data_IF_644000451553
#
_entry.id   IF_644000451553
#
_cell.length_a   1.000
_cell.length_b   1.000
_cell.length_c   1.000
_cell.angle_alpha   90.00
_cell.angle_beta   90.00
_cell.angle_gamma   90.00
#
_symmetry.space_group_name_H-M   'P 1'
#
loop_
_entity.id
_entity.type
_entity.pdbx_description
1 polymer ?
#
# COMPACT_ATOMS: atom_id res chain seq x y z
N UNK A 1 10.72 15.01 0.86
CA UNK A 1 11.39 14.06 1.60
C UNK A 1 10.84 12.57 1.86
N UNK A 2 11.74 11.72 0.99
CA UNK A 2 11.45 10.11 1.69
C UNK A 2 11.26 10.50 3.41
N UNK A 3 9.97 9.76 3.96
CA UNK A 3 10.03 9.68 5.43
C UNK A 3 10.29 8.43 6.48
N UNK A 4 10.58 7.20 5.71
CA UNK A 4 11.11 5.97 5.85
C UNK A 4 10.14 5.69 6.36
N UNK A 5 8.68 5.73 6.19
CA UNK A 5 7.87 5.24 6.37
C UNK A 5 7.41 4.08 5.90
N UNK A 6 6.32 2.98 6.23
CA UNK A 6 5.82 1.98 5.63
C UNK A 6 4.74 2.52 4.62
N UNK A 7 4.30 2.01 4.22
CA UNK A 7 2.91 2.32 3.61
C UNK A 7 2.24 0.99 3.01
N UNK A 8 0.67 1.15 3.19
CA UNK A 8 0.05 -0.28 3.07
C UNK A 8 -0.56 0.26 1.55
N UNK A 9 -0.67 -0.47 0.55
CA UNK A 9 -1.87 0.33 -0.79
C UNK A 9 -2.47 -0.97 -1.54
N UNK A 10 -4.22 -0.60 -1.41
CA UNK A 10 -4.82 -1.32 -2.26
C UNK A 10 -4.89 -1.08 -4.00
N UNK A 11 -4.62 -2.46 -4.46
CA UNK A 11 -3.98 -2.03 -5.66
C UNK A 11 -4.82 -2.92 -6.99
N UNK A 12 -5.03 -2.37 -7.79
CA UNK A 12 -5.23 -3.62 -9.05
C UNK A 12 -3.79 -3.95 -9.89
N UNK A 13 -3.76 -5.32 -10.13
CA UNK A 13 -2.80 -5.46 -11.32
C UNK A 13 -3.34 -4.62 -12.44
N UNK A 14 -2.48 -4.73 -13.18
CA UNK A 14 -2.80 -4.54 -14.76
C UNK A 14 -3.73 -5.63 -15.73
N UNK A 15 -3.76 -6.56 -15.02
CA UNK A 15 -4.23 -8.21 -15.61
C UNK A 15 -5.76 -8.55 -14.79
N UNK A 16 -5.70 -8.28 -13.74
CA UNK A 16 -6.67 -8.55 -13.02
C UNK A 16 -7.85 -7.44 -12.11
N UNK A 17 -8.61 -7.88 -12.06
CA UNK A 17 -9.82 -6.87 -11.74
C UNK A 17 -9.39 -7.13 -9.98
N UNK A 18 -9.14 -8.04 -9.84
CA UNK A 18 -9.18 -8.05 -8.25
C UNK A 18 -8.18 -7.17 -7.68
N UNK A 19 -8.56 -6.24 -6.23
CA UNK A 19 -8.05 -5.93 -5.30
C UNK A 19 -6.91 -6.86 -5.01
N UNK A 20 -5.66 -6.01 -4.73
CA UNK A 20 -4.57 -7.16 -4.05
C UNK A 20 -3.62 -6.25 -3.06
N UNK A 21 -3.03 -6.07 -1.80
CA UNK A 21 -2.76 -5.45 -0.94
C UNK A 21 -1.08 -5.60 -1.27
N UNK A 22 -0.66 -4.13 -1.40
CA UNK A 22 1.23 -4.07 -1.26
C UNK A 22 1.53 -3.50 -0.28
N UNK A 23 2.56 -3.71 0.51
CA UNK A 23 3.49 -2.73 1.65
C UNK A 23 4.86 -2.80 0.87
N UNK A 24 5.35 -1.64 1.13
CA UNK A 24 6.59 -0.92 0.47
C UNK A 24 6.91 0.08 1.45
N UNK A 25 8.05 0.29 1.57
CA UNK A 25 9.08 1.87 2.41
C UNK A 25 9.45 2.11 1.60
N UNK A 26 9.23 3.55 1.62
CA UNK A 26 10.06 4.90 0.97
C UNK A 26 10.99 5.10 1.05
N UNK A 27 12.06 4.59 0.34
CA UNK A 27 13.72 4.23 0.75
C UNK A 27 13.93 5.78 -0.28
N UNK A 28 13.48 5.71 -1.06
CA UNK A 28 13.19 6.95 -2.99
C UNK A 28 12.10 6.95 -3.32
N UNK A 29 11.47 8.35 -3.72
CA UNK A 29 10.11 9.15 -4.02
C UNK A 29 10.24 8.82 -5.76
N UNK A 30 11.31 8.20 -6.41
CA UNK A 30 11.01 8.29 -7.79
C UNK A 30 10.16 7.28 -8.33
N UNK A 31 9.00 6.39 -7.79
CA UNK A 31 8.14 5.63 -7.80
C UNK A 31 6.68 6.43 -7.76
N UNK A 32 6.33 7.68 -7.09
CA UNK A 32 5.43 8.11 -6.59
C UNK A 32 4.89 9.90 -7.24
N UNK A 33 4.42 9.88 -8.14
CA UNK A 33 3.97 11.25 -8.81
C UNK A 33 2.63 11.63 -7.97
N UNK A 34 2.24 11.93 -6.92
CA UNK A 34 0.90 12.30 -5.77
C UNK A 34 0.08 13.12 -7.23
N UNK A 35 -0.82 12.41 -7.29
CA UNK A 35 -2.20 12.64 -8.56
C UNK A 35 -2.21 11.85 -9.45
N UNK A 36 -1.17 10.49 -10.13
CA UNK A 36 -1.38 9.52 -10.71
C UNK A 36 -2.00 8.73 -10.11
N UNK A 37 -3.03 7.81 -11.23
CA UNK A 37 -3.53 6.58 -10.72
C UNK A 37 -2.27 5.39 -10.98
N UNK A 38 -1.53 5.42 -11.50
CA UNK A 38 -0.52 4.37 -12.18
C UNK A 38 0.87 4.32 -11.19
N UNK A 39 1.03 3.34 -11.14
CA UNK A 39 2.88 3.43 -10.08
C UNK A 39 3.56 2.34 -10.63
N UNK A 40 5.23 2.62 -10.76
CA UNK A 40 5.88 1.35 -10.72
C UNK A 40 6.34 0.62 -9.24
N UNK A 41 6.10 0.15 -8.88
CA UNK A 41 6.36 -0.47 -7.25
C UNK A 41 7.40 -1.67 -7.31
N UNK A 42 8.79 -1.68 -7.05
CA UNK A 42 10.30 -2.32 -7.40
C UNK A 42 9.71 -2.96 -8.70
N UNK A 43 9.27 -2.57 -10.21
CA UNK A 43 9.46 -2.83 -11.05
C UNK A 43 8.07 -3.26 -11.29
N UNK A 44 7.15 -3.91 -10.72
CA UNK A 44 5.74 -4.18 -11.16
C UNK A 44 4.77 -2.63 -11.25
N UNK A 45 3.86 -3.04 -12.09
CA UNK A 45 2.98 -1.73 -12.53
C UNK A 45 1.59 -2.37 -11.38
N UNK A 46 1.20 -1.07 -11.00
CA UNK A 46 -0.22 -0.96 -10.18
C UNK A 46 -0.97 -0.26 -10.04
N UNK A 47 -2.20 0.20 -10.42
CA UNK A 47 -3.45 0.99 -9.95
C UNK A 47 -3.34 1.35 -8.75
N UNK A 48 -3.00 2.43 -8.40
CA UNK A 48 -3.33 1.84 -7.02
C UNK A 48 -4.54 2.84 -6.59
N UNK A 49 -5.23 2.79 -5.57
CA UNK A 49 -6.68 3.09 -5.26
C UNK A 49 -6.88 4.07 -3.89
N UNK A 50 -6.31 3.03 -2.94
CA UNK A 50 -6.11 3.43 -1.70
C UNK A 50 -4.80 2.97 -1.23
N UNK A 51 -3.77 4.41 -0.56
CA UNK A 51 -2.88 4.13 0.39
C UNK A 51 -3.03 4.84 1.97
N UNK A 52 -2.32 4.11 2.71
CA UNK A 52 -1.93 4.64 4.00
C UNK A 52 -0.46 4.58 4.39
N UNK A 53 -0.78 5.60 5.42
CA UNK A 53 1.17 5.85 5.55
C UNK A 53 0.63 4.65 7.05
N UNK A 54 2.12 4.17 7.40
CA UNK A 54 2.46 3.82 8.71
C UNK A 54 2.99 4.45 9.40
N UNK A 55 2.87 4.37 10.84
CA UNK A 55 3.89 5.69 11.63
C UNK A 55 4.37 4.53 11.98
N UNK A 56 4.17 2.93 12.45
CA UNK A 56 5.46 2.50 13.30
C UNK A 56 6.88 2.42 12.76
N UNK A 57 7.48 1.99 13.72
CA UNK A 57 8.80 1.42 12.94
C UNK A 57 9.37 0.23 12.37
N UNK A 58 8.37 -0.58 12.75
CA UNK A 58 8.61 -1.90 11.75
C UNK A 58 7.21 -2.33 10.63
N UNK A 59 7.19 -3.18 10.17
CA UNK A 59 6.74 -3.33 8.62
C UNK A 59 5.07 -3.84 9.15
N UNK A 60 4.31 -3.19 9.07
CA UNK A 60 2.79 -3.30 9.01
C UNK A 60 2.06 -4.95 8.64
N UNK A 61 1.52 -5.36 9.76
CA UNK A 61 0.63 -6.71 9.65
C UNK A 61 -0.40 -5.99 7.92
N UNK A 62 -0.19 -7.28 7.65
CA UNK A 62 -1.26 -7.01 6.15
C UNK A 62 -2.63 -7.10 6.27
N UNK A 63 -3.29 -5.97 6.30
CA UNK A 63 -4.92 -6.05 6.59
C UNK A 63 -5.95 -7.21 5.24
N UNK A 64 -7.07 -7.19 6.12
CA UNK A 64 -7.86 -8.63 5.24
C UNK A 64 -8.44 -6.99 4.51
N UNK A 65 -8.53 -7.64 2.78
CA UNK A 65 -9.63 -7.10 2.13
C UNK A 65 -10.22 -8.03 1.80
N UNK A 66 -11.92 -7.23 0.65
CA UNK A 66 -12.31 -7.84 0.68
C UNK A 66 -11.54 -7.58 -1.42
N UNK A 67 -11.27 -8.71 -1.97
CA UNK A 67 -10.87 -8.98 -3.84
C UNK A 67 -11.66 -8.22 -4.63
N UNK A 68 -13.07 -7.98 -4.39
CA UNK A 68 -14.08 -7.54 -5.08
C UNK A 68 -14.00 -6.16 -5.51
N UNK A 69 -14.40 -5.24 -3.71
CA UNK A 69 -14.47 -3.86 -3.29
C UNK A 69 -13.48 -3.24 -2.79
N UNK A 70 -11.98 -3.93 -2.59
CA UNK A 70 -10.97 -3.34 -1.92
C UNK A 70 -11.37 -3.06 -0.43
N UNK A 71 -12.69 -3.32 0.25
CA UNK A 71 -12.63 -2.68 1.29
C UNK A 71 -11.65 -3.70 2.28
N UNK A 72 -11.55 -3.16 3.06
CA UNK A 72 -10.92 -3.75 4.12
C UNK A 72 -11.94 -4.18 5.44
N UNK A 73 -11.85 -5.21 5.43
CA UNK A 73 -12.75 -6.23 6.14
C UNK A 73 -12.31 -6.42 7.46
N UNK A 74 -10.12 -6.37 7.81
CA UNK A 74 -10.17 -6.34 8.82
C UNK A 74 -9.03 -6.33 9.15
N UNK A 75 -8.95 -4.92 10.14
CA UNK A 75 -7.69 -4.12 10.22
C UNK A 75 -7.35 -4.47 11.56
N UNK A 76 -6.58 -5.45 12.47
CA UNK A 76 -6.39 -5.26 13.73
C UNK A 76 -6.02 -4.29 14.07
N UNK A 77 -5.81 -3.16 14.90
CA UNK A 77 -5.97 -2.44 15.88
C UNK A 77 -4.00 -2.48 16.18
N UNK A 78 -2.79 -1.87 15.30
CA UNK A 78 -1.90 -2.75 14.94
C UNK A 78 -1.31 -1.11 16.24
N UNK A 79 -1.05 -1.56 17.37
CA UNK A 79 -0.09 -0.86 18.44
C UNK A 79 1.15 -1.37 18.10
N UNK A 80 1.41 0.00 17.47
CA UNK A 80 2.80 0.46 17.37
C UNK A 80 3.78 0.39 18.69
N UNK A 81 4.93 -0.65 18.90
CA UNK A 81 5.35 -1.02 19.95
C UNK A 81 6.12 0.18 20.48
N UNK A 82 5.38 0.60 21.64
CA UNK A 82 5.93 1.36 22.46
C UNK A 82 7.20 1.64 22.51
#
# INVERSE_FOLDING_TARGET
>A
MPDNKWYIAIVKKQRTDDFSIIKFNFSDKSVWSVGAPYHTINGVWYIVNLFYRWDGNDEPETPTINKNTGEITDWKEQKGTK
#
